data_IF_101261368586
#
_entry.id   IF_101261368586
#
_cell.length_a   1.000
_cell.length_b   1.000
_cell.length_c   1.000
_cell.angle_alpha   90.00
_cell.angle_beta   90.00
_cell.angle_gamma   90.00
#
_symmetry.space_group_name_H-M   'P 1'
#
loop_
_entity.id
_entity.type
_entity.pdbx_description
1 polymer ?
#
# COMPACT_ATOMS: atom_id res chain seq x y z
N UNK A 1 -41.63 -7.43 13.95
CA UNK A 1 -42.10 -7.11 15.13
C UNK A 1 -40.83 -7.35 16.04
N UNK A 2 -40.14 -6.76 16.46
CA UNK A 2 -40.39 -5.61 17.74
C UNK A 2 -39.83 -5.94 18.50
N UNK A 3 -39.28 -5.62 19.75
CA UNK A 3 -38.81 -4.07 19.67
C UNK A 3 -38.23 -4.59 21.15
N UNK A 4 -36.87 -4.43 21.74
CA UNK A 4 -35.58 -4.59 22.14
C UNK A 4 -35.21 -3.33 23.20
N UNK A 5 -36.16 -2.43 23.24
CA UNK A 5 -35.78 -1.08 23.81
C UNK A 5 -35.20 -1.74 25.31
N UNK A 6 -34.27 -1.00 26.39
CA UNK A 6 -33.47 0.15 26.27
C UNK A 6 -33.55 0.50 27.79
N UNK A 7 -32.36 0.63 28.55
CA UNK A 7 -31.90 1.27 29.40
C UNK A 7 -30.41 2.36 29.80
N UNK A 8 -30.45 3.57 29.52
CA UNK A 8 -29.54 4.18 30.67
C UNK A 8 -27.79 4.22 30.78
N UNK A 9 -27.46 5.36 30.15
CA UNK A 9 -26.86 6.08 30.92
C UNK A 9 -25.81 6.28 31.70
N UNK A 10 -24.94 6.88 30.95
CA UNK A 10 -23.93 7.33 32.02
C UNK A 10 -22.80 9.06 30.70
N UNK A 11 -23.42 9.55 30.66
CA UNK A 11 -23.38 11.11 30.17
C UNK A 11 -21.67 11.41 30.91
N UNK A 12 -20.75 11.10 30.38
CA UNK A 12 -19.70 12.19 31.42
C UNK A 12 -19.41 13.26 30.13
N UNK A 13 -19.34 14.56 30.41
CA UNK A 13 -19.23 15.45 29.93
C UNK A 13 -18.24 15.55 30.33
N UNK A 14 -16.55 16.06 29.21
CA UNK A 14 -15.90 17.06 29.54
C UNK A 14 -15.24 17.71 28.33
N UNK A 15 -15.80 19.12 29.17
CA UNK A 15 -15.55 20.73 28.54
C UNK A 15 -14.23 20.79 29.17
N UNK A 16 -13.44 21.68 28.20
CA UNK A 16 -12.15 22.04 28.39
C UNK A 16 -11.13 22.78 26.67
N UNK A 17 -12.06 24.00 26.01
CA UNK A 17 -11.20 25.27 25.89
C UNK A 17 -10.65 24.84 24.83
N UNK A 18 -11.42 25.63 23.75
CA UNK A 18 -10.99 26.40 22.65
C UNK A 18 -9.60 27.65 22.90
N UNK A 19 -8.56 27.21 22.53
CA UNK A 19 -7.55 28.29 22.24
C UNK A 19 -7.58 28.84 20.70
N UNK A 20 -8.34 29.95 21.02
CA UNK A 20 -7.80 30.60 19.37
C UNK A 20 -6.35 31.74 19.64
N UNK A 21 -5.45 31.16 19.08
CA UNK A 21 -4.30 31.90 18.63
C UNK A 21 -4.16 32.53 17.30
N UNK A 22 -4.64 33.86 16.99
CA UNK A 22 -4.73 34.74 15.77
C UNK A 22 -3.22 34.97 15.76
N UNK A 23 -2.88 34.87 14.44
CA UNK A 23 -1.30 35.22 13.77
C UNK A 23 -1.48 34.76 12.31
N UNK A 24 -2.45 35.60 11.66
CA UNK A 24 -1.59 35.83 10.02
C UNK A 24 -0.29 36.65 9.61
N UNK A 25 0.49 35.86 9.39
CA UNK A 25 1.81 35.85 8.80
C UNK A 25 1.93 34.89 7.77
N UNK A 26 1.79 35.56 6.43
CA UNK A 26 1.59 34.61 5.53
C UNK A 26 3.40 35.15 4.37
N UNK A 27 4.11 34.49 4.81
CA UNK A 27 5.32 34.78 3.69
C UNK A 27 4.68 34.01 2.60
N UNK A 28 4.60 35.03 1.39
CA UNK A 28 4.46 34.35 0.57
C UNK A 28 5.93 33.90 -0.38
N UNK A 29 6.28 32.12 0.17
CA UNK A 29 6.96 31.53 -0.27
C UNK A 29 6.62 30.60 -1.26
N UNK A 30 7.75 31.39 -2.30
CA UNK A 30 7.57 30.62 -3.72
C UNK A 30 7.51 29.13 -3.36
N UNK A 31 6.95 28.27 -3.76
CA UNK A 31 7.06 26.91 -3.85
C UNK A 31 7.21 26.07 -5.10
N UNK A 32 8.50 26.27 -4.63
CA UNK A 32 9.22 25.46 -5.86
C UNK A 32 9.27 24.30 -5.51
N UNK A 33 8.11 23.16 -5.91
CA UNK A 33 8.22 22.22 -5.39
C UNK A 33 9.30 21.76 -5.87
N UNK A 34 9.34 20.52 -4.26
CA UNK A 34 10.78 20.04 -5.08
C UNK A 34 10.24 19.34 -5.86
N UNK A 35 11.32 18.80 -6.87
CA UNK A 35 11.43 17.74 -8.00
C UNK A 35 11.92 17.29 -7.22
N UNK A 36 11.15 16.35 -6.28
CA UNK A 36 11.94 14.63 -5.97
C UNK A 36 12.37 14.08 -6.89
N UNK A 37 13.35 13.81 -7.18
CA UNK A 37 13.55 12.58 -8.34
C UNK A 37 12.93 11.51 -7.31
N UNK A 38 12.16 11.09 -8.25
CA UNK A 38 11.66 9.54 -7.85
C UNK A 38 12.82 9.06 -8.31
N UNK A 39 14.01 9.05 -7.75
CA UNK A 39 15.08 7.93 -7.37
C UNK A 39 14.19 6.71 -7.37
N UNK A 40 14.61 6.08 -8.46
CA UNK A 40 14.35 4.71 -8.58
C UNK A 40 14.87 3.93 -7.56
N UNK A 41 13.40 3.78 -6.85
CA UNK A 41 13.65 3.12 -5.79
C UNK A 41 13.59 1.44 -6.37
N UNK A 42 14.59 1.19 -6.76
CA UNK A 42 15.06 -0.25 -7.17
C UNK A 42 13.69 -1.16 -6.48
N UNK A 43 12.83 -2.10 -7.13
CA UNK A 43 11.84 -2.99 -6.32
C UNK A 43 13.11 -3.93 -5.95
N UNK A 44 13.29 -4.08 -5.12
CA UNK A 44 14.20 -5.54 -4.88
C UNK A 44 12.88 -6.65 -4.16
N UNK A 45 13.05 -7.95 -5.13
CA UNK A 45 12.38 -8.39 -4.82
C UNK A 45 13.07 -9.27 -3.93
N UNK A 46 12.72 -10.54 -3.39
CA UNK A 46 12.88 -11.65 -2.21
C UNK A 46 12.85 -12.96 -2.63
N UNK A 47 13.12 -14.08 -2.60
CA UNK A 47 12.85 -15.65 -2.65
C UNK A 47 11.89 -15.84 -1.42
N UNK A 48 10.73 -16.41 -2.34
CA UNK A 48 9.36 -16.85 -1.29
C UNK A 48 8.49 -15.52 -1.11
N UNK A 49 8.61 -14.78 -1.90
CA UNK A 49 8.01 -13.26 -1.58
C UNK A 49 6.59 -13.61 -2.56
N UNK A 50 5.45 -13.09 -1.99
CA UNK A 50 4.19 -13.19 -3.29
C UNK A 50 4.35 -12.03 -4.00
N UNK A 51 3.90 -12.26 -5.24
CA UNK A 51 4.35 -11.33 -5.84
C UNK A 51 3.01 -11.22 -7.31
N UNK A 52 2.43 -10.10 -8.45
CA UNK A 52 1.45 -10.61 -8.84
C UNK A 52 2.06 -9.71 -10.29
N UNK A 53 1.63 -9.80 -11.26
CA UNK A 53 1.60 -8.47 -12.59
C UNK A 53 1.17 -7.34 -11.52
N UNK A 54 1.19 -6.08 -12.43
CA UNK A 54 0.70 -5.00 -12.06
C UNK A 54 -0.62 -4.67 -13.11
N UNK A 55 -0.64 -5.55 -14.37
CA UNK A 55 -1.72 -5.75 -15.30
C UNK A 55 -2.84 -6.76 -15.12
N UNK A 56 -2.53 -7.90 -13.48
CA UNK A 56 -3.68 -8.75 -12.60
C UNK A 56 -2.99 -9.91 -13.32
N UNK A 57 -3.62 -11.31 -13.08
CA UNK A 57 -3.51 -12.49 -13.61
C UNK A 57 -3.29 -13.07 -11.96
N UNK A 58 -2.94 -14.81 -11.82
CA UNK A 58 -2.68 -15.08 -10.78
C UNK A 58 -1.46 -14.59 -9.64
N UNK A 59 -1.66 -14.76 -8.60
CA UNK A 59 -0.92 -14.50 -7.36
C UNK A 59 0.21 -15.57 -7.48
N UNK A 60 1.75 -14.99 -7.42
CA UNK A 60 2.81 -16.15 -7.98
C UNK A 60 4.10 -15.98 -6.86
N UNK A 61 4.88 -16.64 -6.36
CA UNK A 61 6.00 -16.52 -5.49
C UNK A 61 7.22 -16.97 -6.60
N UNK A 62 7.94 -15.59 -5.73
CA UNK A 62 9.45 -15.43 -5.99
C UNK A 62 10.56 -16.94 -6.03
N UNK A 63 10.58 -17.02 -7.06
CA UNK A 63 11.44 -18.44 -6.83
C UNK A 63 12.88 -18.33 -7.13
N UNK A 64 13.58 -17.16 -7.96
CA UNK A 64 14.51 -16.97 -8.02
C UNK A 64 15.06 -14.25 -8.78
N UNK A 65 15.68 -14.43 -8.22
CA UNK A 65 16.11 -13.24 -8.77
C UNK A 65 17.69 -13.09 -9.30
N UNK A 66 17.42 -12.49 -10.61
CA UNK A 66 18.74 -12.20 -11.13
C UNK A 66 18.62 -11.11 -12.30
N UNK A 67 19.11 -10.12 -11.61
CA UNK A 67 19.62 -8.96 -12.48
C UNK A 67 18.30 -8.01 -12.00
N UNK A 68 17.52 -7.96 -12.82
CA UNK A 68 16.36 -6.80 -13.09
C UNK A 68 14.99 -8.16 -13.59
N UNK A 69 15.36 -9.14 -13.58
CA UNK A 69 14.62 -10.77 -14.28
C UNK A 69 14.36 -11.12 -12.44
N UNK A 70 12.79 -11.37 -12.34
CA UNK A 70 12.25 -12.24 -11.60
C UNK A 70 11.64 -13.42 -11.80
N UNK A 71 11.83 -14.46 -11.36
CA UNK A 71 11.57 -15.95 -12.21
C UNK A 71 10.19 -16.09 -11.03
N UNK A 72 9.09 -15.92 -11.33
CA UNK A 72 8.22 -16.84 -10.60
C UNK A 72 7.42 -17.94 -10.92
N UNK A 73 6.79 -18.74 -9.73
CA UNK A 73 5.95 -19.68 -9.99
C UNK A 73 4.13 -19.68 -9.58
N UNK A 74 3.61 -20.37 -9.71
CA UNK A 74 2.38 -20.33 -9.73
C UNK A 74 1.61 -21.84 -9.84
N UNK A 75 0.63 -21.99 -9.23
CA UNK A 75 -0.45 -23.09 -9.88
C UNK A 75 -1.33 -21.95 -10.64
N UNK A 76 -1.77 -22.95 -12.04
CA UNK A 76 -2.16 -22.45 -12.83
C UNK A 76 -4.06 -23.07 -12.48
N UNK A 77 -4.92 -22.66 -13.23
CA UNK A 77 -6.35 -22.67 -13.06
C UNK A 77 -6.77 -24.41 -12.72
N UNK A 78 -5.91 -25.28 -13.73
CA UNK A 78 -5.99 -26.79 -13.81
C UNK A 78 -4.92 -27.05 -12.43
N UNK A 79 -4.52 -26.65 -10.92
CA UNK A 79 -3.97 -27.33 -10.08
C UNK A 79 -2.50 -28.09 -10.45
N UNK A 80 -2.12 -27.47 -11.70
CA UNK A 80 -0.49 -27.44 -12.07
C UNK A 80 0.27 -26.35 -11.67
N UNK A 81 1.80 -26.86 -11.77
CA UNK A 81 2.93 -25.88 -11.57
C UNK A 81 2.89 -25.11 -12.43
N UNK A 82 2.93 -23.67 -12.66
CA UNK A 82 3.64 -23.41 -13.77
C UNK A 82 4.73 -21.93 -13.54
N UNK A 83 5.59 -21.73 -14.50
CA UNK A 83 6.68 -20.94 -14.15
C UNK A 83 7.17 -19.57 -15.45
N UNK A 84 7.61 -18.61 -14.85
CA UNK A 84 7.45 -17.33 -16.17
C UNK A 84 8.61 -16.23 -15.46
N UNK A 85 9.39 -15.95 -16.26
CA UNK A 85 9.93 -15.12 -15.90
C UNK A 85 10.02 -13.29 -16.24
N UNK A 86 9.76 -12.41 -15.26
CA UNK A 86 8.99 -10.79 -15.54
C UNK A 86 10.13 -10.27 -15.02
N UNK A 87 10.34 -8.72 -15.93
CA UNK A 87 10.78 -8.18 -15.51
C UNK A 87 10.41 -7.23 -14.39
N UNK A 88 11.26 -6.84 -12.95
CA UNK A 88 11.11 -6.41 -11.82
C UNK A 88 9.69 -5.29 -11.89
N UNK A 89 10.06 -4.25 -13.03
CA UNK A 89 8.93 -3.19 -12.95
C UNK A 89 7.51 -3.67 -13.66
N UNK A 90 7.31 -4.76 -13.85
CA UNK A 90 5.95 -5.31 -14.11
C UNK A 90 5.12 -5.92 -12.98
N UNK A 91 6.24 -5.90 -11.61
CA UNK A 91 5.78 -6.82 -10.49
C UNK A 91 5.46 -5.86 -9.32
N UNK A 92 4.30 -6.56 -8.78
CA UNK A 92 3.98 -5.80 -7.47
C UNK A 92 3.88 -6.90 -6.10
N UNK A 93 4.32 -6.23 -5.48
CA UNK A 93 4.43 -6.90 -3.66
C UNK A 93 2.67 -7.23 -3.27
N UNK A 94 2.86 -8.11 -2.31
CA UNK A 94 1.58 -8.35 -1.72
C UNK A 94 1.73 -7.81 0.05
#
# INVERSE_FOLDING_TARGET
MELGMSSRTKRRVTVATLLLAIGASCPALASTAPLSPKGDAMVQFERGELVRLRSGGPMMTVSAVKDDQVKCIWTDDSGRPDDATFPADVLQKF
#
